data_IF_842979289844
#
_entry.id   IF_842979289844
#
_cell.length_a   1.000
_cell.length_b   1.000
_cell.length_c   1.000
_cell.angle_alpha   90.00
_cell.angle_beta   90.00
_cell.angle_gamma   90.00
#
_symmetry.space_group_name_H-M   'P 1'
#
loop_
_entity.id
_entity.type
_entity.pdbx_description
1 polymer ?
#
# COMPACT_ATOMS: atom_id res chain seq x y z
N UNK A 1 34.07 4.33 8.62
CA UNK A 1 33.29 5.03 8.92
C UNK A 1 32.35 5.13 7.55
N UNK A 2 32.55 4.83 6.47
CA UNK A 2 31.83 4.70 5.84
C UNK A 2 31.12 3.59 4.74
N UNK A 3 31.97 2.17 4.73
CA UNK A 3 31.48 1.06 5.19
C UNK A 3 30.08 0.50 5.77
N UNK A 4 29.69 1.61 7.11
CA UNK A 4 28.56 1.76 7.20
C UNK A 4 27.24 2.22 6.54
N UNK A 5 28.10 3.25 5.75
CA UNK A 5 26.51 4.22 5.08
C UNK A 5 26.10 3.80 4.20
N UNK A 6 26.78 3.12 2.74
CA UNK A 6 26.38 2.51 1.72
C UNK A 6 26.03 1.10 2.49
N UNK A 7 26.32 0.72 3.60
CA UNK A 7 25.61 -0.67 4.37
C UNK A 7 24.43 -0.15 4.48
N UNK A 8 24.04 1.45 5.50
CA UNK A 8 23.15 1.85 6.04
C UNK A 8 21.81 2.53 5.19
N UNK A 9 22.59 2.85 3.58
CA UNK A 9 21.32 2.82 3.13
C UNK A 9 21.07 1.42 2.68
N UNK A 10 21.60 0.89 2.23
CA UNK A 10 20.86 -0.93 1.59
C UNK A 10 20.92 -1.53 2.97
N UNK A 11 21.05 -1.56 4.27
CA UNK A 11 20.57 -1.58 5.47
C UNK A 11 19.36 -0.97 6.21
N UNK A 12 19.41 0.54 6.53
CA UNK A 12 18.23 1.41 6.58
C UNK A 12 16.85 0.60 6.11
N UNK A 13 17.04 0.07 4.33
CA UNK A 13 15.74 -0.67 3.84
C UNK A 13 15.57 -2.30 3.70
N UNK A 14 16.50 -2.43 5.25
CA UNK A 14 16.67 -3.65 5.86
C UNK A 14 16.04 -3.70 7.17
N UNK A 15 16.43 -2.69 8.53
CA UNK A 15 16.46 -2.59 9.83
C UNK A 15 17.88 -3.06 10.84
N UNK A 16 17.62 -2.26 11.50
CA UNK A 16 18.70 -2.04 12.69
C UNK A 16 19.47 -3.34 13.11
N UNK A 17 20.28 -3.49 13.54
CA UNK A 17 21.74 -3.87 14.93
C UNK A 17 22.65 -4.78 14.60
N UNK A 18 24.08 -3.70 15.28
CA UNK A 18 25.27 -4.10 15.73
C UNK A 18 26.74 -4.52 15.17
N UNK A 19 27.22 -3.46 14.95
CA UNK A 19 28.43 -3.73 15.93
C UNK A 19 30.06 -4.65 15.54
N UNK A 20 30.94 -4.13 15.43
CA UNK A 20 32.72 -4.13 14.67
C UNK A 20 33.16 -5.41 15.16
N UNK A 21 34.24 -5.21 14.05
CA UNK A 21 35.64 -5.60 14.20
C UNK A 21 36.61 -4.50 14.24
N UNK A 22 37.64 -4.01 14.33
CA UNK A 22 39.18 -3.39 13.83
C UNK A 22 39.87 -4.64 13.94
N UNK A 23 40.70 -3.88 12.41
CA UNK A 23 42.15 -4.67 12.79
C UNK A 23 42.79 -3.94 11.45
N UNK A 24 44.09 -3.21 11.71
CA UNK A 24 44.87 -2.43 10.95
C UNK A 24 45.72 -3.22 9.87
N UNK A 25 45.41 -3.17 8.62
CA UNK A 25 46.79 -3.91 7.91
C UNK A 25 46.38 -3.31 6.50
N UNK A 26 47.20 -2.53 5.40
CA UNK A 26 46.64 -1.85 4.15
C UNK A 26 46.86 -3.04 3.40
N UNK A 27 45.13 -3.15 2.72
CA UNK A 27 45.40 -4.45 1.57
C UNK A 27 46.19 -4.35 0.51
N UNK A 28 46.71 -5.54 0.22
CA UNK A 28 47.61 -6.16 -0.68
C UNK A 28 46.33 -5.35 -1.83
N UNK A 29 47.17 -5.21 -3.59
CA UNK A 29 46.59 -4.94 -4.51
C UNK A 29 45.38 -5.97 -5.46
N UNK A 30 44.61 -6.03 -5.16
CA UNK A 30 43.72 -7.17 -5.41
C UNK A 30 43.94 -7.89 -7.14
N UNK A 31 44.00 -8.97 -6.60
CA UNK A 31 44.19 -9.59 -8.07
C UNK A 31 42.69 -9.85 -8.61
N UNK A 32 42.69 -9.18 -10.44
CA UNK A 32 41.48 -8.97 -10.64
C UNK A 32 40.33 -10.10 -10.98
N UNK A 33 40.79 -11.20 -10.38
CA UNK A 33 40.21 -12.41 -11.20
C UNK A 33 39.39 -13.11 -9.55
N UNK A 34 39.33 -12.59 -8.99
CA UNK A 34 38.26 -12.89 -7.52
C UNK A 34 36.68 -13.12 -8.45
N UNK A 35 36.24 -14.37 -8.68
CA UNK A 35 34.98 -15.23 -9.43
C UNK A 35 34.54 -14.24 -8.23
N UNK A 36 33.34 -13.68 -8.42
CA UNK A 36 32.04 -13.29 -7.89
C UNK A 36 31.45 -14.52 -7.59
N UNK A 37 32.06 -15.48 -7.78
CA UNK A 37 30.76 -16.68 -6.98
C UNK A 37 31.51 -17.16 -5.94
N UNK A 38 32.40 -17.07 -5.80
CA UNK A 38 32.98 -17.46 -4.56
C UNK A 38 33.24 -16.67 -3.10
N UNK A 39 32.63 -15.33 -3.08
CA UNK A 39 32.52 -14.18 -2.21
C UNK A 39 31.35 -15.21 -1.41
N UNK A 40 31.16 -15.46 -0.18
CA UNK A 40 30.15 -15.99 0.74
C UNK A 40 29.72 -14.82 0.95
N UNK A 41 27.91 -15.03 0.40
CA UNK A 41 26.88 -14.24 0.32
C UNK A 41 27.38 -13.16 1.67
N UNK A 42 27.30 -11.95 1.55
CA UNK A 42 27.75 -11.03 3.02
C UNK A 42 26.00 -11.25 3.77
N UNK A 43 26.58 -11.16 5.10
CA UNK A 43 25.80 -11.53 6.04
C UNK A 43 24.45 -10.24 6.02
N UNK A 44 24.87 -8.93 5.11
CA UNK A 44 24.02 -7.92 4.45
C UNK A 44 22.75 -8.43 3.91
N UNK A 45 22.77 -9.18 2.80
CA UNK A 45 21.99 -9.98 2.03
C UNK A 45 21.11 -10.71 2.62
N UNK A 46 21.33 -11.30 3.87
CA UNK A 46 20.63 -12.71 4.23
C UNK A 46 18.97 -12.17 4.65
N UNK A 47 18.88 -10.82 4.86
CA UNK A 47 17.63 -10.05 4.82
C UNK A 47 16.89 -9.18 3.94
N UNK A 48 17.21 -9.36 2.70
CA UNK A 48 16.98 -7.90 1.78
C UNK A 48 16.16 -9.09 0.83
N UNK A 49 16.18 -9.85 0.81
CA UNK A 49 15.29 -10.77 -0.45
C UNK A 49 16.67 -11.37 -1.35
N UNK A 50 16.10 -11.17 -3.21
CA UNK A 50 16.88 -11.92 -3.89
C UNK A 50 17.44 -11.13 -4.93
N UNK A 51 16.58 -9.76 -4.92
CA UNK A 51 16.88 -8.55 -6.05
C UNK A 51 18.55 -8.19 -5.70
N UNK A 52 19.35 -7.87 -5.23
CA UNK A 52 21.11 -8.10 -5.12
C UNK A 52 20.97 -8.68 -6.28
N UNK A 53 21.51 -10.19 -5.51
CA UNK A 53 21.80 -11.22 -6.55
C UNK A 53 21.65 -11.20 -7.83
N UNK A 54 20.07 -11.20 -8.31
CA UNK A 54 19.25 -10.66 -9.93
C UNK A 54 19.86 -9.51 -9.95
N UNK A 55 20.29 -8.43 -9.48
CA UNK A 55 20.43 -7.26 -10.65
C UNK A 55 21.95 -7.49 -10.51
N UNK A 56 23.01 -8.03 -9.96
CA UNK A 56 24.38 -8.33 -9.95
C UNK A 56 24.93 -9.07 -11.11
N UNK A 57 23.96 -10.47 -11.02
CA UNK A 57 23.68 -11.33 -12.50
C UNK A 57 23.27 -10.69 -13.57
N UNK A 58 22.29 -9.80 -13.34
CA UNK A 58 21.71 -8.70 -14.95
C UNK A 58 22.67 -7.83 -15.27
N UNK A 59 23.61 -7.56 -13.84
CA UNK A 59 24.62 -6.11 -14.35
C UNK A 59 25.76 -6.75 -15.19
N UNK A 60 26.37 -7.63 -14.55
CA UNK A 60 27.67 -8.72 -14.93
C UNK A 60 27.20 -8.89 -16.77
N UNK A 61 26.56 -9.64 -16.67
CA UNK A 61 26.01 -10.32 -18.33
C UNK A 61 25.62 -9.11 -18.85
N UNK A 62 25.18 -8.05 -18.98
CA UNK A 62 25.12 -6.82 -19.62
C UNK A 62 26.54 -6.38 -19.68
N UNK A 63 27.48 -6.21 -18.47
CA UNK A 63 28.51 -5.48 -19.30
C UNK A 63 29.08 -6.39 -19.64
N UNK A 64 29.18 -7.94 -20.06
CA UNK A 64 29.81 -8.74 -20.48
C UNK A 64 29.63 -8.97 -22.06
N UNK A 65 28.47 -8.14 -22.63
CA UNK A 65 27.62 -8.17 -23.86
C UNK A 65 26.40 -9.69 -23.91
N UNK A 66 26.67 -10.50 -22.90
CA UNK A 66 26.02 -11.83 -22.80
C UNK A 66 24.27 -11.15 -22.44
N UNK A 67 23.93 -10.14 -22.95
CA UNK A 67 22.64 -9.38 -22.56
C UNK A 67 22.70 -8.13 -23.28
N UNK A 68 21.31 -7.77 -24.52
CA UNK A 68 21.38 -6.68 -24.73
C UNK A 68 22.00 -5.65 -24.21
N UNK A 69 22.38 -4.40 -24.88
CA UNK A 69 22.92 -3.25 -24.50
C UNK A 69 21.55 -2.20 -23.35
N UNK A 70 21.67 -1.82 -22.44
CA UNK A 70 20.47 -1.54 -21.68
C UNK A 70 22.37 -0.99 -20.43
N UNK A 71 21.74 0.43 -20.45
CA UNK A 71 22.77 1.08 -19.52
C UNK A 71 22.46 2.58 -18.81
N UNK A 72 22.06 2.84 -17.39
CA UNK A 72 22.14 3.95 -17.08
C UNK A 72 23.15 4.18 -16.50
N UNK A 73 23.85 5.44 -17.30
CA UNK A 73 25.16 6.28 -17.27
C UNK A 73 24.93 7.51 -16.30
N UNK A 74 25.36 7.57 -14.72
CA UNK A 74 25.12 8.46 -13.90
C UNK A 74 26.57 9.85 -14.39
N UNK A 75 25.92 10.53 -15.37
CA UNK A 75 26.68 11.77 -15.82
C UNK A 75 27.40 12.70 -13.96
N UNK A 76 28.06 12.47 -13.26
CA UNK A 76 28.81 13.42 -12.82
C UNK A 76 28.58 15.01 -12.92
N UNK A 77 27.78 15.77 -11.64
CA UNK A 77 27.34 17.27 -11.55
C UNK A 77 29.09 18.06 -10.62
N UNK A 78 29.28 19.10 -11.14
CA UNK A 78 29.29 20.18 -9.78
C UNK A 78 28.81 20.52 -9.40
N UNK A 79 28.72 19.86 -7.91
CA UNK A 79 28.35 19.98 -6.58
C UNK A 79 28.88 19.33 -5.79
N UNK A 80 28.47 19.78 -4.45
CA UNK A 80 29.21 18.71 -3.34
C UNK A 80 28.94 17.30 -3.18
N UNK A 81 29.99 17.17 -2.39
CA UNK A 81 30.54 15.43 -2.54
C UNK A 81 29.02 14.83 -2.30
N UNK A 82 28.02 15.55 -1.05
CA UNK A 82 26.82 14.58 -0.49
C UNK A 82 25.99 14.51 -1.35
N UNK A 83 25.59 16.38 -2.38
CA UNK A 83 24.55 15.77 -3.35
C UNK A 83 24.79 15.13 -4.44
N UNK A 84 26.32 14.93 -4.64
CA UNK A 84 26.80 14.36 -5.90
C UNK A 84 26.39 12.31 -5.55
N UNK A 85 26.37 12.30 -4.35
CA UNK A 85 26.20 10.97 -3.72
C UNK A 85 24.75 10.65 -3.60
N UNK A 86 23.86 11.51 -2.98
CA UNK A 86 22.24 11.27 -2.92
C UNK A 86 22.05 11.14 -4.21
N UNK A 87 22.20 12.18 -5.59
CA UNK A 87 22.19 12.07 -6.57
C UNK A 87 22.31 10.58 -7.54
N UNK A 88 23.58 10.28 -7.04
CA UNK A 88 24.34 9.49 -7.58
C UNK A 88 22.78 7.47 -7.05
N UNK A 89 22.66 7.80 -5.63
CA UNK A 89 22.10 6.88 -5.19
C UNK A 89 20.44 6.55 -5.93
N UNK A 90 19.90 8.37 -6.11
CA UNK A 90 18.46 8.15 -7.12
C UNK A 90 18.27 7.22 -8.14
N UNK A 91 19.92 7.59 -8.88
CA UNK A 91 19.76 7.26 -10.11
C UNK A 91 20.32 5.87 -9.81
N UNK A 92 20.72 5.10 -9.95
CA UNK A 92 21.10 3.97 -9.36
C UNK A 92 19.71 2.76 -9.21
N UNK A 93 19.35 3.50 -8.02
CA UNK A 93 17.51 2.96 -7.92
C UNK A 93 16.40 2.99 -9.28
N UNK A 94 16.86 4.10 -10.02
CA UNK A 94 16.24 4.05 -11.77
C UNK A 94 16.78 3.41 -12.16
N UNK A 95 17.93 3.00 -12.11
CA UNK A 95 18.65 2.15 -12.97
C UNK A 95 18.13 0.45 -13.04
N UNK A 96 18.11 -0.16 -11.42
CA UNK A 96 17.06 -1.34 -10.78
C UNK A 96 15.85 -1.37 -10.87
N UNK A 97 15.13 -0.44 -10.95
CA UNK A 97 14.03 -0.21 -11.68
C UNK A 97 13.36 -0.39 -13.10
N UNK A 98 14.63 0.80 -14.13
CA UNK A 98 14.29 0.40 -15.29
C UNK A 98 15.00 -0.77 -16.13
N UNK A 99 15.58 -1.72 -15.48
CA UNK A 99 16.54 -2.88 -15.52
C UNK A 99 17.90 -2.36 -16.97
N UNK A 100 18.76 -1.45 -16.32
CA UNK A 100 19.70 -0.65 -16.85
C UNK A 100 20.83 -1.22 -16.18
N UNK A 101 21.36 -1.73 -16.56
CA UNK A 101 23.38 -1.49 -16.20
C UNK A 101 23.61 -0.18 -15.66
N UNK A 102 23.79 -0.25 -14.13
CA UNK A 102 23.68 1.31 -13.66
C UNK A 102 25.73 1.35 -13.83
N UNK A 103 25.96 2.41 -14.12
CA UNK A 103 27.73 2.88 -14.18
C UNK A 103 27.69 4.90 -14.34
N UNK A 104 28.92 5.28 -13.46
CA UNK A 104 29.43 6.64 -13.42
C UNK A 104 30.59 7.18 -14.29
N UNK A 105 30.05 7.80 -14.83
CA UNK A 105 31.40 9.02 -15.43
C UNK A 105 31.75 10.17 -14.59
N UNK A 106 32.79 10.58 -14.93
CA UNK A 106 32.93 12.18 -14.96
C UNK A 106 33.24 13.09 -16.17
N UNK A 107 32.94 11.82 -17.14
CA UNK A 107 32.68 12.75 -18.46
C UNK A 107 33.94 13.86 -18.42
N UNK A 108 34.70 13.41 -18.91
CA UNK A 108 36.35 14.47 -18.19
C UNK A 108 36.19 15.69 -17.49
N UNK A 109 35.59 15.82 -16.69
CA UNK A 109 35.32 16.58 -15.55
C UNK A 109 36.57 16.49 -14.46
N UNK A 110 36.87 17.81 -14.15
CA UNK A 110 38.24 17.80 -13.05
C UNK A 110 37.55 17.48 -11.83
N UNK A 111 36.85 16.76 -11.62
CA UNK A 111 36.35 16.33 -10.32
C UNK A 111 37.08 14.84 -9.56
N UNK A 112 37.06 14.76 -8.97
CA UNK A 112 37.71 13.54 -8.16
C UNK A 112 36.34 12.45 -8.49
N UNK A 113 36.73 11.05 -9.17
CA UNK A 113 35.55 9.73 -9.20
C UNK A 113 35.59 9.58 -7.58
N UNK A 114 34.24 9.36 -7.81
CA UNK A 114 33.89 8.05 -5.69
C UNK A 114 34.27 7.29 -6.16
N UNK A 115 35.34 6.61 -6.71
CA UNK A 115 35.81 5.55 -6.57
C UNK A 115 37.45 5.84 -5.67
N UNK A 116 37.56 7.29 -5.61
CA UNK A 116 38.78 7.40 -4.69
C UNK A 116 38.14 7.55 -3.47
N UNK A 117 36.73 7.80 -2.73
CA UNK A 117 36.29 7.52 -1.45
C UNK A 117 35.66 6.34 -1.53
N UNK A 118 34.97 5.58 -2.55
CA UNK A 118 34.24 4.41 -2.31
C UNK A 118 34.57 2.89 -3.22
N UNK A 119 34.43 1.86 -3.11
CA UNK A 119 34.55 0.60 -3.31
C UNK A 119 33.21 0.12 -4.10
N UNK A 120 33.40 -0.62 -4.80
CA UNK A 120 32.17 -1.29 -5.40
C UNK A 120 31.98 -2.74 -5.66
N UNK A 121 32.30 -3.53 -4.43
CA UNK A 121 32.50 -5.31 -4.45
C UNK A 121 31.85 -5.92 -4.66
N UNK A 122 30.57 -5.58 -5.48
CA UNK A 122 29.24 -5.76 -5.79
C UNK A 122 28.78 -5.58 -7.92
N UNK A 123 29.01 -4.63 -8.05
CA UNK A 123 29.13 -4.27 -9.25
C UNK A 123 29.87 -3.34 -9.75
N UNK A 124 30.02 -3.22 -11.13
CA UNK A 124 31.45 -2.40 -12.02
C UNK A 124 30.53 -1.40 -12.17
N UNK A 125 30.42 -0.16 -11.08
CA UNK A 125 29.66 0.89 -12.14
C UNK A 125 30.96 1.65 -12.42
N UNK A 126 31.72 1.45 -12.80
CA UNK A 126 32.95 2.62 -13.22
C UNK A 126 32.55 2.22 -14.52
N UNK A 127 32.86 3.56 -15.66
CA UNK A 127 33.01 3.45 -16.86
C UNK A 127 33.99 4.58 -17.34
N UNK A 128 34.62 4.17 -18.53
CA UNK A 128 35.46 5.13 -19.56
C UNK A 128 34.86 6.13 -19.95
N UNK A 129 35.53 7.19 -20.19
CA UNK A 129 34.66 8.55 -20.40
C UNK A 129 34.33 8.39 -22.06
N UNK A 130 33.15 9.22 -22.46
CA UNK A 130 32.00 9.03 -23.05
C UNK A 130 32.60 10.54 -24.07
N UNK A 131 32.30 10.23 -25.69
CA UNK A 131 32.06 11.42 -26.34
C UNK A 131 31.37 12.46 -25.54
N UNK A 132 32.36 13.87 -25.40
CA UNK A 132 31.83 15.27 -24.98
C UNK A 132 30.41 15.29 -25.61
N UNK A 133 30.20 15.40 -26.86
CA UNK A 133 28.90 15.02 -27.31
C UNK A 133 27.41 14.66 -26.47
N UNK A 134 27.61 13.58 -26.32
CA UNK A 134 27.17 12.78 -25.27
C UNK A 134 26.86 13.31 -23.96
N UNK A 135 27.67 13.93 -23.17
CA UNK A 135 27.72 14.58 -21.67
C UNK A 135 28.10 15.89 -21.60
N UNK A 136 28.07 16.62 -22.41
CA UNK A 136 29.07 17.82 -22.04
C UNK A 136 27.62 18.63 -21.89
N UNK A 137 26.62 18.37 -22.18
CA UNK A 137 25.22 18.84 -21.76
C UNK A 137 24.66 18.82 -19.92
N UNK A 138 25.43 17.73 -20.06
CA UNK A 138 24.19 16.94 -18.69
C UNK A 138 25.73 17.41 -17.24
N UNK A 139 26.95 18.18 -17.62
CA UNK A 139 27.93 18.19 -16.60
C UNK A 139 27.68 19.23 -16.07
N UNK A 140 26.91 20.49 -16.59
CA UNK A 140 27.06 21.78 -15.92
C UNK A 140 25.67 22.47 -15.11
N UNK A 141 25.96 22.50 -13.65
CA UNK A 141 25.27 22.27 -12.67
C UNK A 141 25.08 23.66 -11.68
N UNK A 142 25.82 24.81 -12.16
CA UNK A 142 26.24 25.55 -11.00
C UNK A 142 26.26 27.23 -11.53
N UNK A 143 26.17 27.35 -12.76
CA UNK A 143 26.42 29.20 -13.46
C UNK A 143 26.03 29.34 -14.47
N UNK A 144 24.72 29.29 -14.90
CA UNK A 144 24.21 30.37 -15.78
C UNK A 144 22.52 30.42 -15.81
N UNK A 145 21.78 29.52 -15.48
CA UNK A 145 19.98 29.14 -15.51
C UNK A 145 19.81 29.00 -14.32
N UNK A 146 19.37 29.73 -13.38
CA UNK A 146 18.89 29.30 -12.57
C UNK A 146 17.05 28.95 -13.12
N UNK A 147 16.57 27.65 -12.46
CA UNK A 147 15.15 27.47 -13.54
C UNK A 147 14.74 26.64 -15.03
N UNK A 148 16.16 26.20 -15.54
CA UNK A 148 15.96 25.41 -15.91
C UNK A 148 15.64 24.09 -15.54
N UNK A 149 14.17 23.45 -16.18
CA UNK A 149 13.67 21.71 -15.84
C UNK A 149 13.51 21.94 -16.98
N UNK A 150 13.47 20.79 -17.27
CA UNK A 150 13.56 19.99 -18.61
C UNK A 150 14.44 18.91 -19.49
N UNK A 151 14.40 18.22 -20.03
CA UNK A 151 15.32 17.20 -20.61
C UNK A 151 15.94 18.71 -21.40
N UNK A 152 17.47 18.13 -21.36
CA UNK A 152 18.22 18.51 -22.44
C UNK A 152 18.87 17.71 -23.62
N UNK A 153 17.96 17.15 -24.21
CA UNK A 153 17.27 16.79 -25.72
C UNK A 153 18.96 17.14 -25.84
N UNK A 154 19.38 15.90 -26.93
CA UNK A 154 20.53 16.46 -28.01
C UNK A 154 19.15 17.24 -28.87
N UNK A 155 19.97 18.26 -29.76
CA UNK A 155 19.41 18.59 -30.47
C UNK A 155 19.00 18.15 -32.01
N UNK A 156 18.14 18.57 -32.68
CA UNK A 156 17.68 17.73 -33.64
C UNK A 156 19.19 17.81 -34.54
N UNK A 157 19.97 18.37 -34.76
CA UNK A 157 20.83 18.41 -35.61
C UNK A 157 22.13 17.93 -35.28
N UNK A 158 22.39 17.21 -34.02
CA UNK A 158 23.58 16.94 -33.76
C UNK A 158 23.38 15.65 -34.28
N UNK A 159 24.59 14.94 -34.42
CA UNK A 159 24.43 13.48 -35.10
C UNK A 159 24.80 12.24 -33.85
N UNK A 160 23.55 12.62 -33.01
CA UNK A 160 23.85 11.93 -32.01
C UNK A 160 22.23 10.66 -32.60
N UNK A 161 22.55 9.11 -32.21
CA UNK A 161 21.12 8.75 -32.70
C UNK A 161 20.24 8.57 -30.98
N UNK A 162 19.27 8.73 -31.30
CA UNK A 162 18.42 8.80 -29.94
C UNK A 162 17.67 7.57 -29.78
N UNK A 163 17.77 6.90 -31.21
CA UNK A 163 17.05 5.71 -30.25
C UNK A 163 18.14 4.95 -30.07
N UNK A 164 19.78 5.17 -29.84
CA UNK A 164 20.48 4.41 -29.20
C UNK A 164 21.03 5.56 -28.07
N UNK A 165 20.88 6.80 -27.68
CA UNK A 165 21.43 7.30 -27.04
C UNK A 165 20.26 8.38 -26.11
N UNK A 166 19.80 8.61 -25.42
CA UNK A 166 19.37 9.20 -24.10
C UNK A 166 19.46 10.10 -23.51
N UNK A 167 19.34 11.23 -23.29
CA UNK A 167 19.98 11.87 -22.12
C UNK A 167 18.86 12.99 -20.97
N UNK A 168 19.08 13.06 -19.93
CA UNK A 168 17.61 13.06 -18.77
C UNK A 168 18.72 14.25 -17.50
N UNK A 169 17.67 14.86 -17.50
CA UNK A 169 18.34 16.60 -16.66
C UNK A 169 17.34 16.76 -15.57
N UNK A 170 18.20 16.15 -14.21
CA UNK A 170 17.32 16.29 -13.14
C UNK A 170 17.47 16.84 -12.33
N UNK A 171 18.60 17.93 -12.20
CA UNK A 171 19.61 18.47 -11.34
C UNK A 171 18.97 19.97 -11.09
N UNK A 172 18.26 20.07 -9.72
CA UNK A 172 17.63 21.30 -9.11
C UNK A 172 16.26 21.41 -9.80
N UNK A 173 15.98 20.22 -10.12
CA UNK A 173 14.72 20.34 -10.94
C UNK A 173 13.56 20.19 -10.05
N UNK A 174 12.33 20.94 -9.92
CA UNK A 174 11.32 20.66 -8.97
C UNK A 174 10.60 19.29 -9.05
N UNK A 175 10.11 19.73 -10.80
CA UNK A 175 9.74 18.39 -11.24
C UNK A 175 10.25 16.69 -11.04
N UNK A 176 11.71 16.93 -11.01
CA UNK A 176 12.19 15.72 -9.92
C UNK A 176 11.75 14.93 -9.13
N UNK A 177 10.97 15.98 -7.64
CA UNK A 177 10.03 15.58 -6.84
C UNK A 177 8.92 14.41 -7.66
N UNK A 178 7.78 15.14 -8.45
CA UNK A 178 6.81 14.27 -9.25
C UNK A 178 7.43 13.39 -9.88
N UNK A 179 8.83 13.36 -10.79
CA UNK A 179 9.23 12.05 -11.60
C UNK A 179 9.83 11.03 -10.99
N UNK A 180 9.92 11.29 -9.43
CA UNK A 180 10.15 10.21 -8.73
C UNK A 180 9.37 9.75 -7.77
N UNK A 181 8.11 10.50 -7.62
CA UNK A 181 6.55 10.26 -6.59
C UNK A 181 5.76 9.77 -7.25
N UNK A 182 5.55 9.73 -8.78
CA UNK A 182 4.45 9.51 -9.78
C UNK A 182 4.66 8.73 -11.07
N UNK A 183 5.81 8.47 -11.10
CA UNK A 183 5.97 8.04 -12.73
C UNK A 183 6.35 6.33 -12.36
N UNK A 184 5.74 5.73 -13.86
CA UNK A 184 6.68 4.35 -14.32
C UNK A 184 7.86 4.12 -14.44
N UNK A 185 9.08 4.47 -13.53
CA UNK A 185 10.30 4.04 -13.55
C UNK A 185 10.40 2.84 -14.24
N UNK A 186 9.91 2.03 -14.19
CA UNK A 186 10.38 0.41 -15.61
C UNK A 186 10.37 0.78 -16.89
N UNK A 187 9.47 2.20 -17.45
CA UNK A 187 9.40 2.30 -18.67
C UNK A 187 10.21 3.82 -19.29
N UNK A 188 11.06 4.18 -18.44
CA UNK A 188 12.10 5.50 -18.41
C UNK A 188 13.18 5.02 -19.48
N UNK A 189 13.34 6.01 -20.08
CA UNK A 189 12.64 7.67 -20.40
C UNK A 189 10.86 6.94 -21.11
N UNK A 190 10.63 8.09 -21.01
CA UNK A 190 9.09 7.85 -21.28
C UNK A 190 9.34 7.99 -23.28
N UNK A 191 8.89 6.91 -23.77
CA UNK A 191 9.17 6.85 -25.67
C UNK A 191 10.45 6.77 -26.05
N UNK A 192 11.48 6.40 -25.17
CA UNK A 192 12.55 5.90 -25.10
C UNK A 192 13.47 4.97 -24.49
N UNK A 193 12.09 4.18 -23.93
CA UNK A 193 12.20 2.56 -23.25
C UNK A 193 13.67 1.52 -23.74
N UNK A 194 13.59 1.78 -25.09
CA UNK A 194 14.45 0.86 -25.53
C UNK A 194 16.03 1.46 -25.78
N UNK A 195 16.10 2.65 -25.41
CA UNK A 195 17.67 3.19 -25.75
C UNK A 195 18.46 2.65 -25.13
N UNK A 196 19.44 2.67 -25.99
CA UNK A 196 20.57 1.42 -25.25
C UNK A 196 21.36 2.15 -24.07
N UNK A 197 21.33 3.44 -23.86
CA UNK A 197 22.14 4.61 -22.88
C UNK A 197 21.80 5.50 -22.63
N UNK A 198 21.13 5.24 -21.45
CA UNK A 198 20.24 6.64 -20.84
C UNK A 198 22.00 7.16 -19.76
N UNK A 199 21.67 8.57 -20.33
CA UNK A 199 22.92 9.42 -19.45
C UNK A 199 21.88 10.35 -18.67
N UNK A 200 21.78 10.22 -17.36
CA UNK A 200 21.18 10.95 -16.28
C UNK A 200 22.27 11.99 -15.43
N UNK A 201 21.76 13.09 -14.90
CA UNK A 201 22.40 14.29 -14.06
C UNK A 201 21.68 14.37 -12.95
N UNK A 202 21.80 14.52 -11.87
CA UNK A 202 21.14 15.14 -10.46
C UNK A 202 21.78 15.35 -9.76
N UNK A 203 21.85 16.09 -9.49
CA UNK A 203 22.51 16.61 -7.55
C UNK A 203 21.99 16.93 -6.67
N UNK A 204 20.21 16.36 -6.29
CA UNK A 204 19.49 15.96 -5.23
C UNK A 204 18.83 14.96 -5.36
N UNK A 205 19.04 14.29 -4.40
CA UNK A 205 18.78 12.92 -4.13
C UNK A 205 17.10 12.77 -4.18
N UNK A 206 16.47 12.45 -4.77
CA UNK A 206 15.13 11.95 -4.50
C UNK A 206 14.22 10.30 -4.63
N UNK A 207 15.44 9.70 -4.33
CA UNK A 207 15.06 8.19 -3.76
C UNK A 207 13.56 8.41 -2.81
N UNK A 208 13.90 8.79 -1.08
CA UNK A 208 12.63 9.33 -0.51
C UNK A 208 11.44 9.43 -1.24
N UNK A 209 11.04 9.90 -1.82
CA UNK A 209 9.87 9.85 -2.73
C UNK A 209 9.68 8.54 -3.70
N UNK A 210 10.67 7.92 -3.71
CA UNK A 210 10.27 6.65 -4.53
C UNK A 210 9.56 5.26 -3.97
N UNK A 211 9.54 5.52 -2.44
CA UNK A 211 8.38 4.97 -1.64
C UNK A 211 7.32 5.36 -1.77
N UNK A 212 7.17 6.84 -1.91
CA UNK A 212 5.30 7.39 -2.25
C UNK A 212 5.09 6.40 -3.26
N UNK A 213 5.59 6.41 -4.58
CA UNK A 213 5.37 5.70 -6.21
C UNK A 213 4.71 4.76 -5.82
N UNK A 214 3.55 4.86 -6.33
CA UNK A 214 2.17 4.03 -6.47
C UNK A 214 2.82 2.68 -7.70
N UNK A 215 3.35 3.01 -8.41
CA UNK A 215 4.26 1.97 -9.74
C UNK A 215 5.13 1.09 -9.07
N UNK A 216 5.81 1.31 -7.74
CA UNK A 216 7.48 0.87 -7.31
C UNK A 216 7.05 0.27 -5.90
N UNK A 217 5.83 1.12 -5.27
CA UNK A 217 5.29 0.58 -3.87
C UNK A 217 4.70 -0.70 -3.77
N UNK A 218 5.44 -1.52 -3.53
CA UNK A 218 4.54 -2.78 -2.99
C UNK A 218 3.70 -2.64 -1.13
N UNK A 219 2.92 -2.38 -1.21
CA UNK A 219 2.21 -2.04 -0.23
C UNK A 219 1.88 -3.65 0.70
N UNK A 220 2.38 -3.61 1.41
CA UNK A 220 2.02 -4.97 2.41
C UNK A 220 1.31 -4.63 3.56
N UNK A 221 -0.01 -5.35 3.69
CA UNK A 221 -0.79 -5.04 5.18
C UNK A 221 -0.41 -6.14 6.23
N UNK A 222 0.17 -5.97 7.32
CA UNK A 222 0.05 -6.95 8.63
C UNK A 222 -0.84 -6.39 8.81
N UNK A 223 -1.78 -8.06 8.98
CA UNK A 223 -2.95 -7.78 9.70
C UNK A 223 -2.93 -8.69 11.31
N UNK A 224 -3.15 -7.80 11.91
CA UNK A 224 -3.11 -8.92 13.64
C UNK A 224 -4.89 -8.10 13.60
N UNK A 225 -5.26 -9.48 13.64
CA UNK A 225 -6.86 -9.86 14.76
C UNK A 225 -6.62 -11.21 15.10
N UNK A 226 -7.31 -11.12 16.22
CA UNK A 226 -8.20 -12.50 16.76
C UNK A 226 -8.80 -13.02 15.90
N UNK A 227 -10.06 -12.72 15.36
CA UNK A 227 -10.93 -13.51 14.31
C UNK A 227 -10.32 -13.94 13.33
N UNK A 228 -10.40 -15.12 13.00
CA UNK A 228 -9.70 -16.45 12.00
C UNK A 228 -10.00 -15.75 10.65
N UNK A 229 -11.72 -15.91 10.56
CA UNK A 229 -12.56 -15.31 9.86
C UNK A 229 -11.98 -13.82 9.15
N UNK A 230 -11.75 -12.76 9.80
CA UNK A 230 -11.49 -11.52 9.36
C UNK A 230 -10.50 -11.67 8.80
N UNK A 231 -9.20 -12.69 9.13
CA UNK A 231 -8.08 -12.94 8.33
C UNK A 231 -7.90 -13.63 7.15
N UNK A 232 -8.83 -14.72 7.47
CA UNK A 232 -9.02 -15.95 5.98
C UNK A 232 -9.79 -15.05 4.78
N UNK A 233 -10.69 -14.00 5.51
CA UNK A 233 -11.16 -13.07 4.22
C UNK A 233 -10.31 -12.20 3.77
N UNK A 234 -9.73 -11.36 4.44
CA UNK A 234 -9.15 -10.56 4.10
C UNK A 234 -7.94 -11.01 3.24
N UNK A 235 -7.07 -12.10 3.73
CA UNK A 235 -6.32 -12.82 2.57
C UNK A 235 -6.70 -13.73 1.68
N UNK A 236 -8.06 -14.06 1.44
CA UNK A 236 -8.79 -14.74 -0.27
C UNK A 236 -8.95 -13.24 -0.82
N UNK A 237 -9.37 -12.25 -0.15
CA UNK A 237 -10.19 -10.78 -0.97
C UNK A 237 -8.70 -10.04 -1.76
N UNK A 238 -7.72 -9.99 -0.62
CA UNK A 238 -6.39 -9.44 -1.24
C UNK A 238 -5.07 -9.90 -2.01
N UNK A 239 -5.13 -11.36 -1.59
CA UNK A 239 -4.13 -12.19 -2.05
C UNK A 239 -3.16 -12.20 -0.75
N UNK A 240 -2.24 -13.48 -0.85
CA UNK A 240 -1.22 -13.33 -0.25
C UNK A 240 0.16 -12.73 -0.41
N UNK A 241 0.23 -11.79 -1.79
CA UNK A 241 1.01 -11.16 -2.13
C UNK A 241 0.84 -8.89 -1.69
N UNK A 242 -0.40 -9.26 -0.88
CA UNK A 242 -1.08 -7.96 -0.42
C UNK A 242 -0.57 -8.14 1.22
N UNK A 243 -1.47 -9.23 1.72
CA UNK A 243 -1.99 -9.33 3.26
C UNK A 243 -0.95 -10.33 3.69
N UNK A 244 0.09 -9.74 4.82
CA UNK A 244 0.72 -10.86 5.31
C UNK A 244 -0.18 -11.41 6.81
N UNK A 245 -0.43 -12.28 7.33
CA UNK A 245 -1.32 -12.80 8.47
C UNK A 245 -1.07 -14.21 8.46
N UNK A 246 -0.79 -14.20 10.08
CA UNK A 246 -0.85 -15.85 10.23
C UNK A 246 -2.21 -16.57 10.10
N UNK A 247 -2.74 -17.48 9.93
CA UNK A 247 -3.86 -18.07 9.72
C UNK A 247 -4.29 -18.85 10.92
N UNK A 248 -3.24 -19.91 11.33
CA UNK A 248 -3.35 -20.70 12.61
C UNK A 248 -3.12 -20.29 14.00
N UNK A 249 -3.54 -20.76 14.86
CA UNK A 249 -2.80 -20.92 15.94
C UNK A 249 -2.38 -19.35 17.05
N UNK A 250 -3.71 -18.37 16.41
CA UNK A 250 -3.83 -17.26 17.38
C UNK A 250 -4.90 -17.67 18.68
N UNK A 251 -4.63 -17.51 19.72
CA UNK A 251 -5.33 -17.70 21.02
C UNK A 251 -5.10 -16.96 21.66
N UNK A 252 -6.56 -16.09 22.00
CA UNK A 252 -6.67 -14.82 22.39
C UNK A 252 -6.20 -15.27 24.13
N UNK A 253 -5.33 -13.91 24.18
CA UNK A 253 -4.79 -14.28 26.22
C UNK A 253 -5.62 -13.76 27.20
N UNK A 254 -6.84 -13.56 26.22
CA UNK A 254 -8.11 -13.89 27.48
C UNK A 254 -8.53 -15.06 26.89
N UNK A 255 -8.16 -16.34 26.78
CA UNK A 255 -9.04 -17.57 26.54
C UNK A 255 -10.31 -17.81 26.82
N UNK A 256 -10.89 -17.94 28.54
CA UNK A 256 -11.84 -17.88 28.89
C UNK A 256 -13.06 -17.28 28.89
N UNK A 257 -12.77 -16.00 28.02
CA UNK A 257 -13.56 -15.02 27.47
C UNK A 257 -14.04 -15.19 26.09
N UNK A 258 -12.89 -15.31 25.49
CA UNK A 258 -13.03 -15.47 23.71
C UNK A 258 -13.68 -17.21 23.69
N UNK A 259 -13.37 -18.11 24.35
CA UNK A 259 -14.02 -19.10 23.95
C UNK A 259 -14.91 -19.80 25.24
N UNK A 260 -15.83 -19.72 25.86
CA UNK A 260 -16.53 -19.66 26.80
C UNK A 260 -16.58 -21.53 26.93
N UNK A 261 -16.17 -22.02 28.19
CA UNK A 261 -16.34 -23.54 28.21
C UNK A 261 -14.77 -24.07 27.48
N UNK A 262 -13.86 -23.51 27.01
CA UNK A 262 -12.56 -23.76 26.74
C UNK A 262 -11.49 -24.38 27.97
N UNK A 263 -11.16 -24.92 28.63
CA UNK A 263 -10.00 -25.19 29.14
C UNK A 263 -8.85 -24.74 29.19
N UNK A 264 -8.60 -23.50 29.63
CA UNK A 264 -7.36 -22.51 29.20
C UNK A 264 -6.06 -23.86 29.58
N UNK A 265 -5.43 -24.49 28.85
CA UNK A 265 -4.04 -24.98 29.56
C UNK A 265 -2.85 -24.01 29.46
N UNK A 266 -2.08 -24.57 30.61
CA UNK A 266 -1.06 -23.71 30.78
C UNK A 266 -0.05 -23.06 29.41
N UNK A 267 0.03 -23.90 28.90
CA UNK A 267 0.17 -24.29 27.51
C UNK A 267 -0.14 -23.43 26.66
N UNK A 268 -1.70 -22.96 26.42
CA UNK A 268 -1.99 -22.66 25.45
C UNK A 268 -1.85 -21.08 25.48
N UNK A 269 -2.08 -20.76 26.98
CA UNK A 269 -2.20 -19.43 27.61
C UNK A 269 -0.38 -19.15 27.23
N UNK A 270 0.64 -19.69 27.51
CA UNK A 270 2.24 -19.40 27.28
C UNK A 270 2.19 -18.95 25.63
N UNK A 271 1.53 -20.01 24.98
CA UNK A 271 1.21 -20.10 23.08
C UNK A 271 0.62 -18.21 23.36
N UNK A 272 -0.17 -18.26 23.51
CA UNK A 272 -0.63 -16.99 23.25
C UNK A 272 -0.13 -15.45 23.50
N UNK A 273 0.48 -15.69 24.95
CA UNK A 273 0.99 -14.69 25.63
C UNK A 273 2.65 -14.45 24.48
N UNK A 274 2.90 -15.25 23.96
CA UNK A 274 4.38 -15.37 22.67
C UNK A 274 3.86 -15.00 21.74
N UNK A 275 2.67 -15.28 20.88
CA UNK A 275 1.97 -15.05 19.99
C UNK A 275 1.63 -13.51 19.98
N UNK A 276 1.00 -13.05 21.12
CA UNK A 276 0.92 -12.01 21.32
C UNK A 276 2.38 -10.67 21.08
N UNK A 277 2.81 -11.12 22.36
CA UNK A 277 4.18 -10.54 22.21
C UNK A 277 4.94 -10.35 21.07
N UNK A 278 4.97 -11.30 19.82
CA UNK A 278 5.75 -11.35 18.66
C UNK A 278 4.78 -10.51 17.41
N UNK A 279 3.58 -10.43 17.69
CA UNK A 279 2.71 -9.39 16.81
C UNK A 279 2.49 -8.51 17.48
N UNK A 280 2.71 -7.95 18.49
CA UNK A 280 3.10 -6.38 18.51
C UNK A 280 4.45 -5.87 17.99
N UNK A 281 5.18 -6.90 18.50
CA UNK A 281 7.03 -6.87 17.74
C UNK A 281 6.92 -6.53 16.31
N UNK A 282 6.11 -7.71 15.79
CA UNK A 282 5.96 -7.21 14.21
C UNK A 282 4.88 -6.18 13.63
N UNK A 283 3.75 -5.40 14.71
CA UNK A 283 2.96 -4.59 14.31
C UNK A 283 3.75 -3.31 14.17
N UNK A 284 5.02 -3.43 15.51
CA UNK A 284 5.66 -2.19 15.51
C UNK A 284 7.27 -1.90 14.61
N UNK A 285 7.27 -3.47 13.36
CA UNK A 285 8.04 -3.01 12.58
C UNK A 285 7.18 -2.81 11.47
N UNK A 286 6.16 -2.83 11.35
CA UNK A 286 5.28 -1.86 10.04
C UNK A 286 5.65 0.30 10.29
N UNK A 287 5.86 0.60 8.37
CA UNK A 287 5.71 1.91 8.63
C UNK A 287 4.61 3.05 9.23
N UNK A 288 3.36 2.44 9.28
CA UNK A 288 1.85 2.81 9.30
C UNK A 288 1.50 1.59 10.06
N UNK A 289 0.26 2.42 11.14
CA UNK A 289 -0.61 1.15 11.66
C UNK A 289 -1.42 2.07 11.78
N UNK A 290 -2.89 1.35 11.23
CA UNK A 290 -4.49 1.26 11.52
C UNK A 290 -5.04 0.71 12.82
N UNK A 291 -5.39 1.28 13.99
CA UNK A 291 -6.23 0.35 14.74
C UNK A 291 -7.39 0.87 15.15
N UNK A 292 -8.22 0.35 15.66
CA UNK A 292 -8.82 0.93 16.35
C UNK A 292 -9.34 1.72 17.71
N UNK A 293 -9.45 2.66 18.21
CA UNK A 293 -9.51 3.66 19.55
C UNK A 293 -9.83 2.70 20.43
N UNK A 294 -10.13 1.62 20.54
CA UNK A 294 -10.35 0.60 21.84
C UNK A 294 -9.30 -0.09 21.83
N UNK A 295 -8.43 -0.35 20.64
CA UNK A 295 -7.08 -1.61 20.88
C UNK A 295 -6.16 -1.03 21.64
N UNK A 296 -6.05 -0.91 22.53
CA UNK A 296 -4.85 -1.32 23.53
C UNK A 296 -3.32 -1.77 22.78
N UNK A 297 -4.27 -3.57 22.19
CA UNK A 297 -2.65 -3.97 21.81
C UNK A 297 -2.25 -2.82 20.67
N UNK A 298 -2.64 -2.96 19.62
CA UNK A 298 -1.93 -1.88 18.61
C UNK A 298 -1.37 -0.50 19.01
N UNK A 299 -2.44 0.21 20.05
CA UNK A 299 -1.45 1.16 20.58
C UNK A 299 -0.08 1.32 21.40
N UNK A 300 0.08 0.03 22.14
CA UNK A 300 1.24 -0.57 22.17
C UNK A 300 2.56 -0.97 21.35
N UNK A 301 1.63 -1.36 20.06
CA UNK A 301 2.80 -1.48 18.78
C UNK A 301 3.46 -0.25 18.51
N UNK A 302 2.35 0.65 17.82
CA UNK A 302 2.56 2.28 17.28
C UNK A 302 3.23 2.87 18.68
N UNK A 303 3.55 2.69 20.08
CA UNK A 303 4.43 3.40 21.00
C UNK A 303 5.56 3.20 20.64
N UNK A 304 6.07 1.28 20.18
CA UNK A 304 7.08 0.86 20.39
C UNK A 304 7.85 1.27 19.26
N UNK A 305 7.01 1.78 18.04
CA UNK A 305 7.80 2.05 16.57
C UNK A 305 8.29 3.45 16.95
N UNK A 306 8.26 4.31 18.24
CA UNK A 306 8.95 5.64 18.13
C UNK A 306 8.79 6.80 17.44
N UNK A 307 7.60 5.78 16.10
CA UNK A 307 7.45 7.01 14.58
C UNK A 307 6.72 8.03 15.12
N UNK A 308 6.33 9.17 14.62
CA UNK A 308 5.87 10.24 14.53
C UNK A 308 4.85 10.36 13.10
N UNK A 309 3.38 10.54 13.14
CA UNK A 309 2.39 10.29 12.63
C UNK A 309 2.31 9.41 11.88
N UNK A 310 2.41 8.10 12.32
CA UNK A 310 2.25 6.73 11.84
C UNK A 310 1.31 6.04 12.42
N UNK A 311 0.73 6.82 13.03
CA UNK A 311 -0.50 5.60 13.96
C UNK A 311 -2.28 6.25 13.27
N UNK A 312 -2.66 5.69 12.52
CA UNK A 312 -4.04 6.08 12.06
C UNK A 312 -5.46 5.48 13.02
N UNK A 313 -6.20 6.52 13.90
CA UNK A 313 -6.86 5.55 15.00
C UNK A 313 -8.32 5.52 14.11
N UNK A 314 -9.42 4.26 14.07
CA UNK A 314 -10.40 4.53 13.55
C UNK A 314 -11.60 4.35 14.75
N UNK A 315 -12.16 5.70 14.41
CA UNK A 315 -13.65 5.69 15.97
C UNK A 315 -14.20 4.54 15.93
N UNK A 316 -14.34 4.12 16.59
CA UNK A 316 -15.71 2.66 16.91
C UNK A 316 -17.33 3.74 16.77
N UNK A 317 -17.03 5.26 16.24
CA UNK A 317 -18.66 5.51 16.09
C UNK A 317 -18.96 4.90 14.10
N UNK A 318 -18.06 4.34 13.62
CA UNK A 318 -18.55 3.61 12.49
C UNK A 318 -19.70 2.30 13.08
N UNK A 319 -19.93 2.01 14.09
CA UNK A 319 -20.97 1.27 14.62
C UNK A 319 -22.34 1.85 13.85
N UNK A 320 -22.55 3.12 14.49
CA UNK A 320 -23.94 3.43 14.52
C UNK A 320 -24.09 3.69 12.46
N UNK A 321 -23.04 3.96 11.80
CA UNK A 321 -23.06 3.96 10.29
C UNK A 321 -23.45 2.50 9.94
N UNK A 322 -22.92 2.00 10.28
CA UNK A 322 -23.51 0.35 10.28
C UNK A 322 -24.75 -0.12 10.44
N UNK A 323 -24.91 -0.10 11.60
CA UNK A 323 -26.26 0.07 12.44
C UNK A 323 -27.59 0.79 11.51
N UNK A 324 -26.94 2.26 10.99
CA UNK A 324 -27.96 2.70 9.88
C UNK A 324 -28.26 2.08 8.98
N UNK A 325 -26.97 1.02 8.44
CA UNK A 325 -27.23 0.77 6.89
C UNK A 325 -27.59 -0.35 7.38
N UNK A 326 -27.57 -1.39 8.39
CA UNK A 326 -28.86 -2.39 8.69
C UNK A 326 -29.88 -2.28 8.55
N UNK A 327 -30.02 -1.19 8.93
CA UNK A 327 -31.74 -0.80 9.33
C UNK A 327 -32.18 -0.16 8.18
N UNK A 328 -31.43 0.52 7.39
CA UNK A 328 -31.91 0.83 6.09
C UNK A 328 -32.57 -0.09 5.24
N UNK A 329 -31.53 -1.26 5.45
CA UNK A 329 -31.89 -2.48 4.45
C UNK A 329 -33.32 -3.48 5.11
N UNK A 330 -32.97 -3.33 5.66
CA UNK A 330 -34.52 -4.06 6.53
C UNK A 330 -35.33 -3.00 6.12
N UNK A 331 -35.36 -1.76 6.52
CA UNK A 331 -36.80 -1.26 6.12
C UNK A 331 -36.53 -1.16 4.29
N UNK A 332 -35.38 -0.84 4.04
CA UNK A 332 -35.96 -1.01 2.21
C UNK A 332 -36.79 -2.53 2.50
N UNK A 333 -36.32 -3.73 2.80
CA UNK A 333 -37.08 -5.16 2.45
C UNK A 333 -38.04 -5.19 2.89
N UNK A 334 -38.86 -4.29 3.61
CA UNK A 334 -40.24 -4.24 4.19
C UNK A 334 -41.04 -4.12 3.36
N UNK A 335 -40.43 -2.47 2.76
CA UNK A 335 -41.43 -1.27 1.60
C UNK A 335 -41.53 -2.16 0.28
N UNK A 336 -40.41 -3.09 0.32
CA UNK A 336 -40.74 -3.92 -1.26
C UNK A 336 -41.51 -5.26 -0.98
N UNK A 337 -41.75 -5.74 0.59
CA UNK A 337 -42.60 -6.46 0.83
C UNK A 337 -44.11 -6.12 0.97
N UNK A 338 -44.21 -4.58 1.30
CA UNK A 338 -45.43 -4.00 1.40
C UNK A 338 -46.21 -3.90 -0.27
N UNK A 339 -45.12 -3.42 -0.78
CA UNK A 339 -45.07 -3.02 -2.08
C UNK A 339 -45.95 -4.37 -3.08
N UNK A 340 -45.27 -5.35 -2.76
CA UNK A 340 -45.39 -6.66 -3.21
C UNK A 340 -47.00 -7.48 -2.94
N UNK A 341 -47.70 -6.86 -2.01
CA UNK A 341 -48.59 -7.33 -1.23
C UNK A 341 -49.79 -6.40 -1.65
N UNK A 342 -49.77 -5.29 -2.23
CA UNK A 342 -50.21 -3.90 -2.62
C UNK A 342 -50.57 -4.92 -3.80
N UNK A 343 -49.61 -5.37 -4.72
CA UNK A 343 -49.76 -5.68 -6.40
C UNK A 343 -51.03 -7.21 -6.18
N UNK A 344 -50.40 -7.63 -5.44
CA UNK A 344 -51.10 -9.17 -4.61
C UNK A 344 -52.92 -8.67 -4.85
N UNK A 345 -53.10 -7.99 -3.65
CA UNK A 345 -54.40 -7.30 -3.89
C UNK A 345 -55.22 -6.54 -5.05
N UNK A 346 -54.31 -6.23 -5.79
CA UNK A 346 -54.75 -5.62 -7.03
C UNK A 346 -54.72 -6.73 -8.13
N UNK A 347 -54.37 -8.02 -8.28
CA UNK A 347 -54.61 -9.36 -8.64
C UNK A 347 -55.81 -9.88 -8.54
N UNK A 348 -56.28 -9.51 -7.20
CA UNK A 348 -57.42 -10.72 -6.99
C UNK A 348 -58.60 -10.12 -7.25
N UNK A 349 -58.49 -8.58 -7.78
CA UNK A 349 -59.62 -7.92 -8.82
C UNK A 349 -60.39 -8.48 -9.61
N UNK A 350 -61.64 -9.56 -9.16
CA UNK A 350 -62.52 -10.12 -10.33
C UNK A 350 -63.63 -9.39 -9.98
N UNK A 351 -64.00 -8.57 -10.76
CA UNK A 351 -65.70 -8.32 -11.25
C UNK A 351 -66.36 -8.01 -9.87
N UNK A 352 -66.29 -8.05 -8.82
CA UNK A 352 -66.90 -7.60 -7.77
C UNK A 352 -67.19 -5.98 -7.67
N UNK A 353 -67.71 -4.83 -7.99
CA UNK A 353 -67.47 -3.88 -8.16
C UNK A 353 -67.86 -3.13 -6.51
N UNK A 354 -66.79 -2.51 -5.86
CA UNK A 354 -66.51 -2.09 -4.45
C UNK A 354 -65.24 -1.45 -4.18
N UNK A 355 -65.31 0.04 -4.10
CA UNK A 355 -63.93 0.87 -4.33
C UNK A 355 -63.46 1.24 -5.73
N UNK A 356 -64.20 2.33 -6.17
CA UNK A 356 -63.04 3.61 -6.75
C UNK A 356 -62.42 4.08 -5.82
N UNK A 357 -61.31 4.13 -5.81
CA UNK A 357 -59.97 4.36 -5.53
C UNK A 357 -59.29 4.97 -6.94
N UNK A 358 -59.48 6.70 -7.07
CA UNK A 358 -58.87 6.98 -8.17
C UNK A 358 -57.11 7.27 -7.87
N UNK A 359 -56.45 6.14 -7.94
CA UNK A 359 -54.39 6.56 -7.72
C UNK A 359 -53.97 7.52 -9.05
N UNK A 360 -54.12 9.06 -8.89
CA UNK A 360 -53.22 9.57 -9.97
C UNK A 360 -51.96 9.93 -9.36
N UNK A 361 -50.70 9.58 -9.31
CA UNK A 361 -49.39 10.27 -9.62
C UNK A 361 -48.77 10.49 -8.39
N UNK A 362 -47.57 9.55 -8.00
CA UNK A 362 -46.53 10.34 -7.19
C UNK A 362 -45.72 10.68 -7.90
N UNK A 363 -45.69 12.11 -8.14
CA UNK A 363 -43.99 12.43 -8.58
C UNK A 363 -43.58 13.63 -7.71
N UNK A 364 -42.35 13.26 -6.92
CA UNK A 364 -41.53 14.12 -6.43
C UNK A 364 -41.55 14.64 -4.49
N UNK A 365 -40.77 14.57 -3.98
CA UNK A 365 -40.31 14.92 -2.64
C UNK A 365 -39.79 15.09 -1.98
N UNK A 366 -38.12 14.70 -1.93
CA UNK A 366 -37.54 14.37 -0.69
C UNK A 366 -37.60 15.58 -0.15
N UNK A 367 -37.07 15.23 1.10
CA UNK A 367 -36.67 16.10 2.23
C UNK A 367 -38.33 17.31 2.86
N UNK A 368 -39.24 16.81 3.61
CA UNK A 368 -39.79 17.86 4.56
C UNK A 368 -40.63 17.33 4.79
N UNK A 369 -41.23 17.28 6.74
CA UNK A 369 -41.84 17.57 7.74
C UNK A 369 -42.94 15.61 7.31
N UNK A 370 -42.88 14.74 8.49
CA UNK A 370 -43.61 14.01 9.44
C UNK A 370 -44.58 14.66 9.75
N UNK A 371 -45.70 15.24 9.00
CA UNK A 371 -47.10 14.75 9.46
C UNK A 371 -48.27 13.54 9.13
N UNK A 372 -48.50 12.75 9.94
CA UNK A 372 -49.51 11.88 9.71
C UNK A 372 -50.82 12.56 9.21
N UNK A 373 -50.93 12.38 8.34
CA UNK A 373 -52.33 12.71 7.57
C UNK A 373 -52.87 11.48 6.76
N UNK A 374 -54.05 11.16 6.79
CA UNK A 374 -55.24 10.89 6.39
C UNK A 374 -54.79 9.02 5.73
N UNK A 375 -55.58 8.28 6.74
CA UNK A 375 -56.00 7.17 6.26
C UNK A 375 -57.20 6.87 5.48
N UNK A 376 -57.23 6.42 4.27
CA UNK A 376 -58.34 6.05 3.39
C UNK A 376 -58.49 5.19 4.07
N UNK A 377 -60.24 5.18 4.37
CA UNK A 377 -61.10 4.06 4.87
C UNK A 377 -61.68 3.53 3.85
N UNK A 378 -61.42 2.33 3.30
CA UNK A 378 -62.61 1.32 2.16
C UNK A 378 -63.58 0.33 3.35
N UNK A 379 -64.61 1.24 3.75
CA UNK A 379 -65.50 0.58 4.51
C UNK A 379 -65.80 -1.46 3.88
N UNK A 380 -65.08 -1.94 4.40
CA UNK A 380 -65.48 -3.15 4.43
C UNK A 380 -64.91 -4.26 5.48
N UNK A 381 -66.43 -4.86 6.21
CA UNK A 381 -66.52 -5.62 7.52
C UNK A 381 -65.62 -5.30 8.41
N UNK A 382 -65.49 -4.44 9.23
CA UNK A 382 -64.68 -3.75 10.19
C UNK A 382 -64.59 -4.78 11.85
N UNK A 383 -65.75 -5.60 11.61
CA UNK A 383 -65.18 -7.04 12.32
C UNK A 383 -64.17 -8.32 11.67
N UNK A 384 -64.09 -8.27 10.67
CA UNK A 384 -63.63 -9.30 10.49
C UNK A 384 -62.29 -8.98 9.81
N UNK A 385 -62.16 -7.67 9.26
CA UNK A 385 -60.56 -6.94 9.10
C UNK A 385 -60.13 -6.67 10.35
N UNK A 386 -60.74 -6.50 11.65
CA UNK A 386 -60.12 -6.33 12.59
C UNK A 386 -59.52 -7.18 13.41
N UNK A 387 -60.71 -8.44 13.33
CA UNK A 387 -60.02 -9.98 13.97
C UNK A 387 -58.98 -10.36 13.49
N UNK A 388 -58.78 -10.48 11.98
CA UNK A 388 -57.24 -10.96 10.88
C UNK A 388 -56.69 -9.90 11.13
N UNK A 389 -56.24 -8.62 11.42
CA UNK A 389 -55.94 -7.88 11.51
C UNK A 389 -55.02 -7.94 12.73
N UNK A 390 -55.61 -8.35 13.63
CA UNK A 390 -55.31 -8.30 14.98
C UNK A 390 -54.64 -9.89 15.48
N UNK A 391 -54.98 -10.97 14.77
CA UNK A 391 -54.35 -12.06 14.44
C UNK A 391 -52.81 -12.29 13.57
N UNK A 392 -53.27 -11.30 12.61
CA UNK A 392 -51.98 -11.13 12.21
C UNK A 392 -51.09 -10.30 12.46
N UNK A 393 -51.55 -9.58 13.24
CA UNK A 393 -50.60 -8.13 14.28
C UNK A 393 -49.91 -9.28 15.38
N UNK A 394 -50.57 -10.04 15.57
CA UNK A 394 -50.11 -10.81 16.82
C UNK A 394 -49.58 -11.95 16.37
N UNK A 395 -49.22 -12.29 14.85
CA UNK A 395 -48.35 -13.20 14.00
C UNK A 395 -47.02 -12.45 13.73
N UNK A 396 -46.98 -11.39 13.53
CA UNK A 396 -46.27 -10.77 12.98
C UNK A 396 -45.36 -9.86 14.43
N UNK A 397 -46.04 -9.49 15.62
CA UNK A 397 -45.77 -9.54 16.76
C UNK A 397 -44.58 -11.01 17.48
N UNK A 398 -45.40 -11.91 17.29
CA UNK A 398 -44.74 -13.15 17.30
C UNK A 398 -43.70 -13.40 16.48
N UNK A 399 -43.54 -13.36 15.09
CA UNK A 399 -42.46 -13.44 14.37
C UNK A 399 -41.29 -12.18 14.84
N UNK A 400 -41.60 -10.94 15.23
CA UNK A 400 -40.68 -9.95 15.42
C UNK A 400 -40.10 -10.51 16.92
N UNK A 401 -40.79 -11.27 17.90
CA UNK A 401 -40.43 -11.49 19.26
C UNK A 401 -39.48 -12.94 19.01
N UNK A 402 -39.89 -13.84 17.80
CA UNK A 402 -39.16 -14.99 17.07
C UNK A 402 -37.66 -14.26 16.75
N UNK A 403 -37.92 -13.38 15.79
CA UNK A 403 -36.84 -12.78 15.12
C UNK A 403 -35.52 -11.87 16.13
N UNK A 404 -36.27 -11.37 17.11
CA UNK A 404 -35.48 -10.46 18.40
C UNK A 404 -34.90 -12.13 19.05
N UNK A 405 -35.52 -13.02 19.33
CA UNK A 405 -35.27 -14.27 20.26
C UNK A 405 -34.25 -15.05 19.22
N UNK A 406 -34.25 -14.95 17.94
CA UNK A 406 -33.26 -15.80 16.79
C UNK A 406 -31.89 -15.05 16.46
N UNK A 407 -32.28 -13.96 16.67
CA UNK A 407 -31.38 -12.70 16.88
C UNK A 407 -30.33 -12.87 17.98
N UNK A 408 -30.81 -12.78 18.71
CA UNK A 408 -30.35 -12.81 20.90
C UNK A 408 -29.92 -14.36 20.24
N UNK A 409 -30.51 -15.76 20.52
CA UNK A 409 -29.57 -16.60 20.20
C UNK A 409 -28.74 -16.70 19.17
N UNK A 410 -28.80 -16.37 18.46
CA UNK A 410 -27.92 -16.28 16.80
C UNK A 410 -26.38 -15.37 17.53
N UNK A 411 -26.83 -14.36 18.56
CA UNK A 411 -25.43 -13.61 18.65
C UNK A 411 -25.15 -14.30 20.11
N UNK A 412 -25.72 -14.88 20.71
CA UNK A 412 -25.08 -15.57 21.88
C UNK A 412 -24.53 -16.69 21.59
N UNK A 413 -25.02 -17.47 20.56
CA UNK A 413 -24.67 -18.74 19.78
C UNK A 413 -22.93 -18.35 19.19
N UNK A 414 -22.91 -17.52 18.46
CA UNK A 414 -21.73 -17.12 17.77
C UNK A 414 -21.09 -16.00 18.30
N UNK A 415 -21.12 -15.86 19.81
CA UNK A 415 -20.55 -15.33 21.00
C UNK A 415 -19.91 -13.40 20.38
N UNK A 416 -21.08 -13.12 20.00
CA UNK A 416 -21.38 -11.53 19.29
C UNK A 416 -20.71 -10.43 20.40
N UNK A 417 -19.99 -10.66 21.43
CA UNK A 417 -19.33 -9.49 22.09
C UNK A 417 -18.23 -9.10 21.71
N UNK A 418 -17.55 -9.88 20.52
CA UNK A 418 -16.63 -10.01 19.69
C UNK A 418 -17.06 -9.63 18.24
N UNK A 419 -17.24 -8.36 17.52
CA UNK A 419 -17.39 -7.44 16.81
C UNK A 419 -17.06 -8.43 15.49
N UNK A 420 -18.80 -8.21 14.98
CA UNK A 420 -18.24 -8.21 13.07
C UNK A 420 -19.42 -7.19 13.02
N UNK A 421 -18.33 -6.76 11.62
CA UNK A 421 -19.03 -5.87 10.65
C UNK A 421 -19.65 -6.34 9.51
N UNK A 422 -20.97 -5.42 9.25
CA UNK A 422 -21.58 -5.69 8.27
C UNK A 422 -20.89 -4.82 6.95
N UNK A 423 -20.59 -5.32 6.28
CA UNK A 423 -19.18 -5.09 5.17
C UNK A 423 -20.42 -4.58 3.66
N UNK A 424 -21.60 -3.82 4.18
CA UNK A 424 -22.25 -3.06 2.54
C UNK A 424 -21.57 -1.71 2.03
N UNK A 425 -20.50 -1.36 3.08
CA UNK A 425 -20.05 0.08 2.92
C UNK A 425 -18.68 0.14 2.88
N UNK A 426 -18.29 0.06 2.16
CA UNK A 426 -16.64 -0.05 1.58
C UNK A 426 -16.57 1.40 1.46
N UNK A 427 -14.90 1.64 2.33
CA UNK A 427 -14.60 3.04 2.18
C UNK A 427 -14.01 3.12 0.58
N UNK A 428 -14.51 3.41 -0.43
CA UNK A 428 -13.78 4.12 -1.06
C UNK A 428 -12.23 4.33 -1.16
N UNK A 429 -11.40 4.77 -1.98
CA UNK A 429 -10.36 5.34 -2.01
C UNK A 429 -10.97 7.00 -2.40
N UNK A 430 -11.81 7.61 -2.32
CA UNK A 430 -12.83 8.83 -2.14
C UNK A 430 -13.21 9.15 -0.77
N UNK A 431 -13.46 8.67 0.01
CA UNK A 431 -13.52 8.41 0.94
C UNK A 431 -12.57 9.14 2.32
N UNK A 432 -11.49 9.33 1.88
CA UNK A 432 -10.01 9.41 2.85
C UNK A 432 -10.29 11.22 2.56
N UNK A 433 -10.48 12.11 3.50
CA UNK A 433 -10.42 13.68 3.34
C UNK A 433 -9.22 14.23 2.88
N UNK A 434 -8.37 13.73 3.00
CA UNK A 434 -6.88 13.76 3.09
C UNK A 434 -6.74 13.43 1.60
N UNK A 435 -6.28 14.23 0.12
CA UNK A 435 -5.99 13.60 -1.14
C UNK A 435 -4.47 13.24 -1.15
N UNK A 436 -3.51 13.56 0.45
CA UNK A 436 -2.19 12.62 0.39
C UNK A 436 -2.41 11.24 0.68
N UNK A 437 -3.56 10.75 1.01
CA UNK A 437 -3.97 9.65 1.22
C UNK A 437 -5.06 8.59 0.65
N UNK A 438 -5.48 9.03 -0.01
CA UNK A 438 -6.11 8.45 -1.53
C UNK A 438 -4.59 7.91 -2.30
N UNK A 439 -5.27 6.47 -2.05
CA UNK A 439 -4.42 5.10 -2.37
C UNK A 439 -4.87 4.32 -3.73
#
# INVERSE_FOLDING_TARGET
MFVLVFAAVLYASCSRLSYLYTSSAPPPVPDNTISLRSMDRPEAFRGCGHWQESYMDFHERTLAGALPPRYLVSVTVEAGLADRLIGTISQFYLALLSQRAFQITNAGQTLPPLEWAYDAPFINWTRADDPPILTDRLKFTYKGQRGFVGDRQYPANDDVDTSKYWGMYLVNSDDANSFYEVSDLKGIPEGHEDAEIVFITSNRGRVFRLFDNPHHKKVLWYVASDSALLRAHLLHEYGKDTVVTRLGGVVHTDCSHATPGAQCQEEDLATAVRSAAGTIWAMAMTDYQIVTVSSRFGRVAAWLTMGWHNLYEISSNARHIMVAIAVINVLVALAVFSCATAELCASVGGDSGCCGVNCTSFTAGLLGDLSLGSVCTCGLCEADYNAAMYEHLQNLKSMAEDAEEYAVKFLRANDFDAFDINMDGVLTPDDVPDPRFRF
#
